data_IF_649446759108
#
_entry.id   IF_649446759108
#
_cell.length_a   1.000
_cell.length_b   1.000
_cell.length_c   1.000
_cell.angle_alpha   90.00
_cell.angle_beta   90.00
_cell.angle_gamma   90.00
#
_symmetry.space_group_name_H-M   'P 1'
#
loop_
_entity.id
_entity.type
_entity.pdbx_description
1 polymer ?
#
# COMPACT_ATOMS: atom_id res chain seq x y z
N UNK A 1 3.73 3.85 24.22
CA UNK A 1 3.14 3.03 22.90
C UNK A 1 2.61 3.55 21.91
N UNK A 2 2.56 3.30 20.91
CA UNK A 2 2.78 4.03 19.31
C UNK A 2 1.06 3.51 18.92
N UNK A 3 0.34 4.29 18.78
CA UNK A 3 -0.96 4.20 18.36
C UNK A 3 -1.23 4.01 17.10
N UNK A 4 -2.18 2.78 16.98
CA UNK A 4 -2.45 2.54 15.61
C UNK A 4 -3.91 2.42 15.35
N UNK A 5 -4.29 2.86 13.98
CA UNK A 5 -5.58 2.86 13.28
C UNK A 5 -6.00 2.06 12.35
N UNK A 6 -6.86 1.15 12.23
CA UNK A 6 -6.76 0.29 10.84
C UNK A 6 -8.15 1.28 10.69
N UNK A 7 -8.40 1.09 9.24
CA UNK A 7 -9.39 0.95 8.46
C UNK A 7 -10.02 -0.04 7.02
N UNK A 8 -10.94 -0.72 7.47
CA UNK A 8 -10.94 -2.03 7.04
C UNK A 8 -12.55 -1.83 6.10
N UNK A 9 -12.94 -2.82 5.22
CA UNK A 9 -14.31 -2.83 4.53
C UNK A 9 -14.20 -2.82 3.14
N UNK A 10 -15.17 -3.36 2.52
CA UNK A 10 -15.21 -3.58 0.90
C UNK A 10 -14.49 -3.04 -0.10
N UNK A 11 -14.32 -3.19 -1.39
CA UNK A 11 -13.87 -2.06 -2.14
C UNK A 11 -15.14 -0.81 -2.96
N UNK A 12 -14.33 0.68 -2.97
CA UNK A 12 -15.09 1.38 -2.99
C UNK A 12 -16.14 2.40 -2.22
N UNK A 13 -15.81 1.99 -0.95
CA UNK A 13 -16.65 2.08 0.02
C UNK A 13 -15.94 3.95 0.55
N UNK A 14 -15.10 4.14 0.06
CA UNK A 14 -13.93 5.24 0.60
C UNK A 14 -13.00 4.85 1.69
N UNK A 15 -12.65 4.31 2.29
CA UNK A 15 -11.63 3.77 2.88
C UNK A 15 -10.52 5.13 3.23
N UNK A 16 -9.76 4.74 1.69
CA UNK A 16 -8.56 5.35 1.50
C UNK A 16 -8.29 6.76 1.87
N UNK A 17 -9.92 7.60 1.24
CA UNK A 17 -10.38 8.59 1.34
C UNK A 17 -10.75 8.89 2.75
N UNK A 18 -11.49 8.59 3.65
CA UNK A 18 -11.27 8.81 5.24
C UNK A 18 -10.09 8.33 6.18
N UNK A 19 -9.18 7.51 5.76
CA UNK A 19 -7.60 7.43 6.19
C UNK A 19 -6.82 8.51 6.22
N UNK A 20 -6.60 8.86 4.41
CA UNK A 20 -6.24 9.83 4.51
C UNK A 20 -6.40 11.14 5.18
N UNK A 21 -7.65 11.70 5.17
CA UNK A 21 -8.28 12.24 5.69
C UNK A 21 -8.42 12.39 7.46
N UNK A 22 -8.19 11.60 7.90
CA UNK A 22 -7.69 11.00 9.60
C UNK A 22 -6.27 11.20 9.98
N UNK A 23 -5.34 10.83 8.68
CA UNK A 23 -3.97 10.45 8.79
C UNK A 23 -3.24 12.32 9.12
N UNK A 24 -3.79 13.07 8.13
CA UNK A 24 -3.95 14.65 8.35
C UNK A 24 -4.34 15.57 9.24
N UNK A 25 -5.41 15.08 9.38
CA UNK A 25 -6.45 15.93 10.98
C UNK A 25 -5.19 15.54 12.16
N UNK A 26 -5.05 14.18 12.31
CA UNK A 26 -4.09 14.15 13.57
C UNK A 26 -2.46 14.02 12.95
N UNK A 27 -1.83 14.83 11.76
CA UNK A 27 -0.76 14.22 11.94
C UNK A 27 -0.06 13.09 11.83
N UNK A 28 -0.51 12.43 11.65
CA UNK A 28 -0.33 11.04 11.92
C UNK A 28 0.38 10.51 10.33
N UNK A 29 1.43 9.42 10.08
CA UNK A 29 1.76 8.84 9.11
C UNK A 29 0.86 7.77 8.63
N UNK A 30 0.15 7.86 7.38
CA UNK A 30 -0.47 6.94 6.44
C UNK A 30 -0.07 5.51 5.66
N UNK A 31 -1.20 4.67 5.66
CA UNK A 31 -0.23 3.49 5.62
C UNK A 31 -1.60 2.80 4.05
N UNK A 32 -0.75 2.78 2.72
CA UNK A 32 -2.32 2.52 2.44
C UNK A 32 -1.48 0.86 1.38
N UNK A 33 -2.43 0.13 2.03
CA UNK A 33 -1.48 -1.46 2.17
C UNK A 33 -1.93 -2.10 0.75
N UNK A 34 -2.98 -1.24 0.16
CA UNK A 34 -4.02 -1.93 -1.30
C UNK A 34 -3.13 -1.22 -1.96
N UNK A 35 -1.62 -0.18 -1.81
CA UNK A 35 -0.93 0.25 -2.99
C UNK A 35 0.34 -0.61 -3.21
N UNK A 36 0.52 -1.61 -1.78
CA UNK A 36 1.79 -2.59 -2.17
C UNK A 36 0.89 -3.73 -3.31
N UNK A 37 0.13 -4.31 -2.60
CA UNK A 37 -0.25 -5.10 -4.22
C UNK A 37 -0.67 -4.94 -5.52
N UNK A 38 -0.72 -3.62 -5.51
CA UNK A 38 -1.33 -3.26 -7.35
C UNK A 38 0.27 -2.66 -7.60
N UNK A 39 0.96 -2.36 -6.84
CA UNK A 39 2.80 -2.00 -7.06
C UNK A 39 3.55 -3.54 -7.63
N UNK A 40 3.45 -4.10 -7.03
CA UNK A 40 3.75 -5.83 -6.81
C UNK A 40 3.03 -6.39 -8.34
N UNK A 41 1.51 -6.28 -8.25
CA UNK A 41 0.78 -6.74 -9.43
C UNK A 41 1.43 -6.51 -10.65
N UNK A 42 1.72 -5.06 -10.80
CA UNK A 42 2.47 -4.14 -11.72
C UNK A 42 3.53 -4.60 -12.19
N UNK A 43 4.56 -4.43 -11.11
CA UNK A 43 6.10 -5.04 -11.45
C UNK A 43 5.73 -6.30 -12.00
N UNK A 44 5.10 -6.88 -11.77
CA UNK A 44 5.49 -8.56 -11.72
C UNK A 44 5.03 -9.15 -13.24
N UNK A 45 4.17 -8.01 -13.71
CA UNK A 45 3.52 -7.99 -15.06
C UNK A 45 4.92 -7.57 -15.83
N UNK A 46 5.04 -6.25 -15.64
CA UNK A 46 6.17 -5.43 -16.47
C UNK A 46 7.85 -6.81 -16.24
N UNK A 47 8.16 -7.21 -15.33
CA UNK A 47 8.88 -8.33 -15.45
C UNK A 47 8.64 -10.20 -15.92
N UNK A 48 8.02 -9.70 -16.42
CA UNK A 48 6.89 -11.19 -16.82
C UNK A 48 7.24 -12.40 -16.12
N UNK A 49 7.01 -12.47 -14.79
CA UNK A 49 6.84 -12.96 -13.48
C UNK A 49 5.32 -13.71 -13.34
N UNK A 50 5.45 -14.54 -13.47
CA UNK A 50 4.01 -15.69 -13.78
C UNK A 50 3.70 -15.32 -11.65
N UNK A 51 2.63 -15.42 -11.81
CA UNK A 51 1.68 -15.35 -9.82
C UNK A 51 2.11 -16.60 -9.22
N UNK A 52 3.01 -17.84 -10.42
CA UNK A 52 3.10 -18.77 -9.63
C UNK A 52 4.40 -19.03 -8.75
N UNK A 53 4.98 -18.10 -9.99
CA UNK A 53 6.71 -17.90 -9.44
C UNK A 53 6.47 -17.29 -7.69
N UNK A 54 6.51 -18.16 -7.06
CA UNK A 54 5.89 -17.22 -5.39
C UNK A 54 7.86 -16.35 -5.13
N UNK A 55 8.55 -17.73 -5.45
CA UNK A 55 10.17 -17.20 -5.83
C UNK A 55 10.78 -15.72 -5.65
N UNK A 56 10.05 -15.69 -7.09
CA UNK A 56 10.63 -14.65 -8.00
C UNK A 56 9.58 -13.12 -7.46
N UNK A 57 8.13 -13.41 -7.52
CA UNK A 57 7.70 -12.38 -6.56
C UNK A 57 8.03 -12.08 -5.05
N UNK A 58 8.59 -12.53 -4.21
CA UNK A 58 9.19 -12.66 -3.14
C UNK A 58 10.43 -11.45 -3.37
N UNK A 59 11.14 -11.92 -3.97
CA UNK A 59 12.39 -11.14 -4.88
C UNK A 59 12.67 -9.97 -5.34
N UNK A 60 11.27 -10.04 -6.51
CA UNK A 60 11.07 -8.56 -6.56
C UNK A 60 10.38 -7.60 -5.38
N UNK A 61 9.84 -7.99 -4.32
CA UNK A 61 9.14 -7.29 -3.45
C UNK A 61 10.17 -6.72 -2.75
N UNK A 62 11.35 -7.45 -1.94
CA UNK A 62 12.38 -7.37 -1.10
C UNK A 62 13.60 -6.40 -1.54
N UNK A 63 13.53 -6.23 -3.21
CA UNK A 63 13.94 -5.43 -3.57
C UNK A 63 13.42 -3.50 -3.92
N UNK A 64 12.00 -3.77 -3.91
CA UNK A 64 11.70 -2.14 -3.21
C UNK A 64 12.19 -1.51 -2.29
N UNK A 65 12.14 0.03 -3.19
CA UNK A 65 12.09 1.12 -2.47
C UNK A 65 10.89 1.58 -2.71
N UNK A 66 10.10 1.91 -1.85
CA UNK A 66 8.56 2.68 -1.86
C UNK A 66 8.68 2.96 -0.05
N UNK A 67 7.80 4.71 -0.06
CA UNK A 67 7.33 5.49 0.48
C UNK A 67 6.34 5.39 0.35
N UNK A 68 5.12 5.84 1.67
CA UNK A 68 3.79 6.27 1.78
C UNK A 68 4.12 7.75 1.90
N UNK A 69 3.81 8.89 1.27
CA UNK A 69 3.60 10.05 1.56
C UNK A 69 2.14 10.56 1.81
N UNK A 70 1.98 11.18 2.93
CA UNK A 70 0.60 12.08 2.77
C UNK A 70 0.99 13.64 1.68
N UNK A 71 0.43 13.41 0.76
CA UNK A 71 0.37 14.46 -0.07
C UNK A 71 -0.29 15.48 0.93
N UNK A 72 0.31 16.66 0.84
CA UNK A 72 -0.80 17.83 2.13
C UNK A 72 -1.10 19.39 0.94
N UNK A 73 -0.85 18.62 -0.64
CA UNK A 73 -1.60 19.79 -1.60
C UNK A 73 -0.59 20.82 -1.62
#
# INVERSE_FOLDING_TARGET
MKNIITIDGPSGVGKGTLAMALAEKLQWHYLNSGSLYRILAYLSEKNNIGISDVTALVNLVNNLEIWFEIDNG
#
